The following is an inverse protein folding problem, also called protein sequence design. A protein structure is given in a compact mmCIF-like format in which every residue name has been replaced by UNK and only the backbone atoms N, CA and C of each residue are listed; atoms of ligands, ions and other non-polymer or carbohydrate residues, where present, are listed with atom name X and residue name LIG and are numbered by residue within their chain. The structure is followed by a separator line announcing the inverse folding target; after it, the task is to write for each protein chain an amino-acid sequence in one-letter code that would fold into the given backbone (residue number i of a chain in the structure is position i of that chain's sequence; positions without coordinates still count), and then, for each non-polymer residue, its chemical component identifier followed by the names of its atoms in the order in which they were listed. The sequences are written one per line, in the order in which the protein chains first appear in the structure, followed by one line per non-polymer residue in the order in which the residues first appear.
data_IF_238699195285
#
_entry.id   IF_238699195285
#
_cell.length_a   1.000
_cell.length_b   1.000
_cell.length_c   1.000
_cell.angle_alpha   90.00
_cell.angle_beta   90.00
_cell.angle_gamma   90.00
#
_symmetry.space_group_name_H-M   'P 1'
#
loop_
_entity.id
_entity.type
_entity.pdbx_description
1 polymer ?
#
# COMPACT_ATOMS: atom_id res chain seq x y z
N UNK A 1 49.54 -17.27 -42.04
CA UNK A 1 48.62 -17.00 -41.39
C UNK A 1 47.15 -17.82 -41.80
N UNK A 2 46.73 -19.00 -41.89
CA UNK A 2 45.85 -19.32 -42.20
C UNK A 2 44.66 -18.49 -42.59
N UNK A 3 43.51 -18.48 -43.01
CA UNK A 3 42.18 -18.03 -43.50
C UNK A 3 41.37 -18.64 -42.48
N UNK A 4 41.87 -19.19 -41.97
CA UNK A 4 40.85 -19.91 -40.31
C UNK A 4 41.31 -19.05 -39.43
N UNK A 5 42.32 -18.64 -38.40
CA UNK A 5 43.00 -17.93 -37.92
C UNK A 5 41.94 -16.62 -37.98
N UNK A 6 42.28 -15.60 -39.23
CA UNK A 6 41.62 -14.46 -39.46
C UNK A 6 39.99 -14.61 -39.17
N UNK A 7 39.10 -15.92 -39.09
CA UNK A 7 37.74 -15.75 -39.30
C UNK A 7 37.44 -16.47 -37.81
N UNK A 8 38.36 -16.55 -37.05
CA UNK A 8 38.12 -16.74 -35.13
C UNK A 8 38.50 -15.17 -34.95
N UNK A 9 39.27 -14.67 -34.98
CA UNK A 9 39.53 -13.62 -34.65
C UNK A 9 38.15 -12.08 -35.10
N UNK A 10 37.62 -11.96 -36.26
CA UNK A 10 36.60 -11.29 -36.14
C UNK A 10 35.55 -12.07 -35.48
N UNK A 11 34.92 -13.24 -35.11
CA UNK A 11 34.09 -13.66 -34.37
C UNK A 11 34.48 -13.51 -32.83
N UNK A 12 35.97 -13.43 -32.75
CA UNK A 12 35.77 -12.84 -31.19
C UNK A 12 35.49 -11.26 -31.27
N UNK A 13 35.43 -10.61 -31.82
CA UNK A 13 35.47 -8.84 -32.07
C UNK A 13 33.96 -8.45 -32.23
N UNK A 14 33.44 -9.61 -32.31
CA UNK A 14 31.73 -9.24 -32.76
C UNK A 14 31.37 -9.38 -31.14
N UNK A 15 32.12 -10.20 -30.24
CA UNK A 15 30.97 -10.85 -29.06
C UNK A 15 31.58 -9.34 -27.54
N UNK A 16 32.67 -8.43 -28.38
CA UNK A 16 32.62 -7.81 -27.06
C UNK A 16 31.97 -6.02 -27.35
N UNK A 17 31.36 -5.87 -27.94
CA UNK A 17 30.01 -4.55 -28.41
C UNK A 17 29.14 -5.25 -27.34
N UNK A 18 28.63 -5.48 -26.24
CA UNK A 18 27.49 -5.12 -25.50
C UNK A 18 27.63 -4.02 -25.13
N UNK A 19 27.15 -3.16 -26.09
CA UNK A 19 26.95 -1.30 -25.18
C UNK A 19 25.85 -1.76 -24.03
N UNK A 20 26.85 -1.73 -22.72
CA UNK A 20 25.56 -1.47 -21.84
C UNK A 20 24.68 -0.03 -21.74
N UNK A 21 23.87 -0.52 -22.21
CA UNK A 21 22.67 1.24 -22.16
C UNK A 21 22.54 0.96 -20.66
N UNK A 22 23.33 1.81 -20.03
CA UNK A 22 22.98 2.58 -18.81
C UNK A 22 21.35 2.62 -18.90
N UNK A 23 20.48 2.17 -18.10
CA UNK A 23 18.92 2.61 -18.18
C UNK A 23 19.08 3.49 -17.41
N UNK A 24 19.01 5.03 -17.99
CA UNK A 24 18.68 6.59 -17.50
C UNK A 24 17.30 6.24 -17.12
N UNK A 25 17.71 6.72 -15.55
CA UNK A 25 16.57 6.80 -14.45
C UNK A 25 15.61 7.77 -14.77
N UNK A 26 14.51 7.95 -15.40
CA UNK A 26 13.99 9.60 -15.20
C UNK A 26 13.48 9.91 -13.84
N UNK A 27 13.97 11.11 -13.27
CA UNK A 27 13.65 11.69 -12.21
C UNK A 27 12.28 12.38 -12.25
N UNK A 28 11.45 12.21 -11.37
CA UNK A 28 10.38 12.94 -10.91
C UNK A 28 10.05 14.02 -10.07
N UNK A 29 10.08 15.11 -9.79
CA UNK A 29 9.99 16.27 -9.06
C UNK A 29 8.59 17.00 -8.58
N UNK A 30 8.78 17.23 -7.54
CA UNK A 30 7.49 18.12 -6.67
C UNK A 30 7.27 19.25 -7.97
N UNK A 31 8.05 20.07 -8.65
CA UNK A 31 7.55 21.30 -8.94
C UNK A 31 7.30 20.86 -10.28
N UNK A 32 7.10 19.61 -10.68
CA UNK A 32 6.73 19.53 -12.22
C UNK A 32 5.36 18.11 -12.15
N UNK A 33 5.76 17.27 -11.51
CA UNK A 33 5.26 15.65 -11.40
C UNK A 33 4.19 15.36 -10.36
N UNK A 34 4.76 15.46 -8.97
CA UNK A 34 4.56 14.97 -8.13
C UNK A 34 3.88 16.35 -6.99
N UNK A 35 2.68 15.88 -6.37
CA UNK A 35 2.15 16.86 -5.04
C UNK A 35 2.82 16.54 -3.81
N UNK A 36 4.04 16.16 -3.93
CA UNK A 36 4.39 16.20 -2.37
C UNK A 36 5.90 15.61 -2.71
N UNK A 37 7.44 15.98 -2.11
CA UNK A 37 8.41 15.76 -1.82
C UNK A 37 8.36 14.25 -0.57
N UNK A 38 7.20 14.03 0.62
CA UNK A 38 7.21 13.27 1.62
C UNK A 38 5.97 12.50 0.70
N UNK A 39 7.10 11.54 0.74
CA UNK A 39 6.21 9.90 0.01
C UNK A 39 6.34 9.04 1.04
N UNK A 40 5.04 8.48 1.36
CA UNK A 40 4.36 7.21 2.20
C UNK A 40 4.16 5.87 1.71
N UNK A 41 3.82 5.89 0.52
CA UNK A 41 3.89 4.47 0.07
C UNK A 41 4.02 4.63 -1.27
N UNK A 42 4.55 3.97 -2.40
CA UNK A 42 4.14 3.32 -4.08
C UNK A 42 3.83 2.23 -4.00
N UNK A 43 3.13 2.33 -4.88
CA UNK A 43 2.38 0.80 -5.18
C UNK A 43 1.84 0.88 -6.75
N UNK A 44 2.33 -0.79 -7.71
CA UNK A 44 1.58 -0.67 -8.60
C UNK A 44 0.31 -1.44 -8.84
N UNK A 45 -0.67 -0.85 -9.19
CA UNK A 45 -1.95 -1.27 -9.52
C UNK A 45 -1.98 -2.88 -10.50
N UNK A 46 -3.27 -3.81 -10.46
CA UNK A 46 -3.51 -4.72 -11.48
C UNK A 46 -3.32 -3.99 -13.09
N UNK A 47 -3.51 -2.55 -13.30
CA UNK A 47 -3.79 -2.30 -14.57
C UNK A 47 -2.43 -1.63 -15.11
N UNK A 48 -1.23 -1.47 -14.01
CA UNK A 48 0.02 -1.13 -14.41
C UNK A 48 0.10 0.62 -13.68
N UNK A 49 -1.15 0.66 -13.65
CA UNK A 49 -0.63 2.33 -12.76
C UNK A 49 0.49 2.23 -11.29
N UNK A 50 0.35 3.29 -11.59
CA UNK A 50 1.69 3.71 -10.33
C UNK A 50 0.53 4.93 -9.20
N UNK A 51 1.14 4.31 -8.02
CA UNK A 51 -0.02 5.06 -7.08
C UNK A 51 0.73 5.57 -5.90
N UNK A 52 0.94 6.40 -5.48
CA UNK A 52 1.79 7.02 -4.84
C UNK A 52 1.33 8.01 -3.68
N UNK A 53 1.44 7.50 -2.65
CA UNK A 53 0.64 8.12 -1.73
C UNK A 53 1.49 9.36 -1.03
N UNK A 54 1.28 10.33 -0.48
CA UNK A 54 2.14 11.25 0.06
C UNK A 54 1.29 12.10 0.92
N UNK A 55 1.86 13.31 1.77
CA UNK A 55 1.72 14.04 2.52
C UNK A 55 0.46 15.15 2.17
N UNK A 56 0.64 15.25 0.58
CA UNK A 56 -0.57 16.41 0.41
C UNK A 56 -0.69 16.06 -1.13
N UNK A 57 -1.74 14.58 -1.11
CA UNK A 57 -2.29 13.51 -1.86
C UNK A 57 -2.00 12.41 -2.40
N UNK A 58 -2.76 12.03 -3.35
CA UNK A 58 -2.85 10.94 -3.87
C UNK A 58 -2.01 11.00 -5.26
N UNK A 59 -1.23 10.88 -5.98
CA UNK A 59 -0.67 10.77 -7.07
C UNK A 59 -0.81 9.43 -7.97
N UNK A 60 -1.57 9.80 -9.69
CA UNK A 60 -1.74 8.43 -10.22
C UNK A 60 -0.78 8.96 -11.63
N UNK A 61 -0.29 7.97 -11.91
CA UNK A 61 1.23 7.97 -12.78
C UNK A 61 0.72 6.75 -13.75
N UNK A 62 -0.10 7.25 -15.28
CA UNK A 62 0.08 6.03 -16.52
C UNK A 62 0.48 5.65 -16.99
N UNK A 63 2.27 5.93 -16.28
CA UNK A 63 2.86 5.81 -17.79
C UNK A 63 3.34 6.85 -18.38
N UNK A 64 2.72 8.07 -18.43
CA UNK A 64 2.33 8.99 -19.58
C UNK A 64 2.78 10.59 -18.65
N UNK A 65 1.57 10.40 -17.42
CA UNK A 65 1.15 11.65 -16.72
C UNK A 65 0.89 11.33 -16.25
N UNK A 66 0.66 12.80 -14.54
CA UNK A 66 0.36 12.52 -13.38
C UNK A 66 -0.74 13.15 -13.50
N UNK A 67 -1.95 12.39 -12.74
CA UNK A 67 -3.02 13.15 -11.78
C UNK A 67 -2.69 13.02 -10.67
N UNK A 68 -3.54 14.26 -10.11
CA UNK A 68 -3.28 14.22 -8.52
C UNK A 68 -4.81 14.57 -7.89
N UNK A 69 -5.22 13.45 -6.46
CA UNK A 69 -6.17 13.75 -6.24
C UNK A 69 -6.06 14.39 -4.78
N UNK A 70 -6.97 15.27 -4.37
CA UNK A 70 -6.90 15.75 -3.05
C UNK A 70 -8.53 15.74 -2.57
N UNK A 71 -8.04 16.69 -1.72
CA UNK A 71 -9.52 16.73 -0.12
C UNK A 71 -9.75 17.75 -0.68
N UNK A 72 -11.37 17.67 -1.17
CA UNK A 72 -12.03 18.74 -1.91
C UNK A 72 -13.62 19.05 -0.75
N UNK A 73 -13.61 20.17 -0.41
CA UNK A 73 -14.82 19.77 0.93
C UNK A 73 -15.84 20.02 0.53
N UNK A 74 -16.83 20.38 -0.79
CA UNK A 74 -17.86 20.49 -1.06
C UNK A 74 -17.78 18.95 -2.41
N UNK A 75 -16.85 18.23 -2.54
CA UNK A 75 -16.94 16.68 -3.06
C UNK A 75 -16.91 15.74 -2.09
N UNK A 76 -18.16 15.18 -1.63
CA UNK A 76 -18.10 14.04 -0.95
C UNK A 76 -17.02 12.64 -1.37
N UNK A 77 -17.14 12.41 -2.69
CA UNK A 77 -16.28 11.39 -3.55
C UNK A 77 -14.88 11.78 -3.79
N UNK A 78 -14.21 13.04 -3.23
CA UNK A 78 -12.82 13.56 -3.58
C UNK A 78 -11.91 12.71 -2.08
N UNK A 79 -10.84 12.60 -2.09
CA UNK A 79 -10.15 11.92 -1.16
C UNK A 79 -10.85 12.17 0.73
N UNK A 80 -10.64 12.07 1.47
CA UNK A 80 -11.16 12.46 3.02
C UNK A 80 -10.19 13.26 4.10
N UNK A 81 -8.87 13.01 3.13
CA UNK A 81 -7.69 13.60 3.68
C UNK A 81 -6.50 13.34 2.66
N UNK A 82 -5.43 14.83 2.53
CA UNK A 82 -4.54 15.13 2.02
C UNK A 82 -3.27 14.13 2.48
N UNK A 83 -2.89 13.58 3.35
CA UNK A 83 -2.49 12.99 3.86
C UNK A 83 -2.95 11.24 3.77
N UNK A 84 -1.97 11.02 2.30
CA UNK A 84 -2.06 9.82 2.36
C UNK A 84 -1.38 8.82 2.79
N UNK A 85 -1.23 7.55 3.47
CA UNK A 85 -0.54 6.96 4.41
C UNK A 85 -0.09 5.29 3.76
N UNK A 86 -1.01 4.94 2.84
CA UNK A 86 -0.72 3.68 2.75
C UNK A 86 -1.84 2.95 1.80
N UNK A 87 -1.53 2.24 0.62
CA UNK A 87 -2.33 1.63 -0.66
C UNK A 87 -2.83 0.54 -0.48
N UNK A 88 -3.70 -0.47 -0.73
CA UNK A 88 -3.56 -1.96 -0.97
C UNK A 88 -4.21 -2.15 -1.72
N UNK A 89 -4.45 -2.98 -2.73
CA UNK A 89 -5.42 -3.59 -3.79
C UNK A 89 -5.62 -5.20 -3.11
N UNK A 90 -6.94 -5.61 -3.56
CA UNK A 90 -7.20 -6.64 -2.91
C UNK A 90 -6.96 -7.50 -4.30
N UNK A 91 -7.84 -9.30 -3.79
CA UNK A 91 -7.65 -10.26 -4.94
C UNK A 91 -8.60 -9.73 -6.03
N UNK A 92 -9.64 -9.06 -5.28
CA UNK A 92 -10.85 -8.92 -6.27
C UNK A 92 -10.35 -7.67 -7.03
N UNK A 93 -9.43 -6.59 -7.00
CA UNK A 93 -8.85 -5.68 -7.40
C UNK A 93 -9.53 -4.29 -6.91
N UNK A 94 -10.20 -4.23 -5.93
CA UNK A 94 -10.37 -2.88 -5.21
C UNK A 94 -9.08 -2.62 -4.86
N UNK A 95 -9.09 -1.56 -5.30
CA UNK A 95 -7.50 -0.32 -4.49
C UNK A 95 -8.17 0.49 -3.18
N UNK A 96 -7.77 0.23 -1.77
CA UNK A 96 -7.55 0.68 -0.84
C UNK A 96 -7.18 1.93 -1.06
N UNK A 97 -7.33 3.34 -0.06
CA UNK A 97 -6.43 4.17 0.74
C UNK A 97 -6.93 4.42 2.25
N UNK A 98 -5.95 4.30 2.41
CA UNK A 98 -5.42 4.65 3.56
C UNK A 98 -5.18 5.75 4.13
N UNK A 99 -5.73 7.04 4.88
CA UNK A 99 -5.30 8.38 5.37
C UNK A 99 -5.07 8.85 6.41
N UNK A 100 -5.10 9.61 7.13
CA UNK A 100 -5.04 10.07 8.64
C UNK A 100 -6.55 10.04 9.10
N UNK A 101 -7.58 9.93 8.44
CA UNK A 101 -9.06 10.41 8.57
C UNK A 101 -9.76 9.21 7.94
N UNK A 102 -9.52 8.10 7.94
CA UNK A 102 -10.68 7.14 7.22
C UNK A 102 -9.71 6.05 6.27
N UNK A 103 -10.46 5.71 5.38
CA UNK A 103 -10.50 4.18 4.78
C UNK A 103 -11.27 4.61 3.71
N UNK A 104 -10.99 4.72 2.38
CA UNK A 104 -12.19 4.86 1.03
C UNK A 104 -11.42 3.19 0.16
N UNK A 105 -12.19 3.41 -0.94
CA UNK A 105 -12.21 2.56 -2.18
C UNK A 105 -12.30 3.44 -3.48
N UNK A 106 -11.27 3.36 -4.18
CA UNK A 106 -10.97 3.94 -5.42
C UNK A 106 -12.12 3.45 -6.21
N UNK A 107 -12.64 4.08 -6.89
CA UNK A 107 -13.92 3.39 -8.26
C UNK A 107 -12.79 4.19 -9.56
N UNK A 108 -12.64 3.49 -10.18
CA UNK A 108 -11.69 3.19 -11.30
C UNK A 108 -12.36 3.99 -12.60
N UNK A 109 -14.32 3.53 -12.68
CA UNK A 109 -15.13 4.03 -13.56
C UNK A 109 -15.26 4.87 -13.29
N UNK A 110 -15.32 5.96 -12.61
CA UNK A 110 -15.75 7.47 -12.14
C UNK A 110 -14.35 8.37 -11.76
N UNK A 111 -13.23 7.87 -11.72
CA UNK A 111 -12.21 7.97 -10.62
C UNK A 111 -12.37 8.97 -9.20
N UNK A 112 -13.65 8.21 -8.72
CA UNK A 112 -13.56 9.10 -7.76
C UNK A 112 -13.57 8.38 -6.36
N UNK A 113 -13.77 8.25 -5.14
CA UNK A 113 -13.66 7.84 -4.06
C UNK A 113 -15.07 7.80 -2.83
N UNK A 114 -14.88 6.24 -2.21
CA UNK A 114 -15.81 6.24 -1.50
C UNK A 114 -15.40 5.58 -0.14
N UNK A 115 -15.94 6.44 0.49
CA UNK A 115 -15.52 6.35 2.43
C UNK A 115 -15.93 4.85 2.82
N UNK A 116 -15.23 4.06 3.83
CA UNK A 116 -15.79 2.74 4.04
C UNK A 116 -16.05 3.33 5.49
N UNK A 117 -17.33 3.09 6.08
CA UNK A 117 -17.57 3.27 7.42
C UNK A 117 -16.89 2.56 8.54
N UNK A 118 -15.78 3.10 9.66
CA UNK A 118 -15.47 2.13 10.42
C UNK A 118 -15.95 2.14 11.89
N UNK A 119 -16.31 1.37 12.86
CA UNK A 119 -16.65 1.09 13.76
C UNK A 119 -15.99 0.56 14.70
N UNK A 120 -15.79 1.18 15.69
CA UNK A 120 -15.49 0.55 17.48
C UNK A 120 -16.41 -0.77 17.95
N UNK A 121 -15.46 -1.58 18.88
CA UNK A 121 -16.00 -2.73 19.43
C UNK A 121 -17.63 -2.57 19.53
N UNK A 122 -17.09 -1.30 20.93
CA UNK A 122 -18.62 0.00 21.52
C UNK A 122 -19.63 0.20 20.28
N UNK A 123 -19.81 -0.14 18.98
CA UNK A 123 -20.93 0.14 17.69
C UNK A 123 -20.60 1.75 17.66
N UNK A 124 -19.88 2.68 18.00
CA UNK A 124 -19.47 3.94 17.71
C UNK A 124 -18.59 4.17 16.39
N UNK A 125 -18.94 5.28 15.54
CA UNK A 125 -18.50 5.40 14.26
C UNK A 125 -17.00 5.80 14.86
N UNK A 126 -15.89 6.02 13.95
CA UNK A 126 -14.97 7.04 13.89
C UNK A 126 -14.24 7.04 12.28
N UNK A 127 -13.48 7.55 12.31
CA UNK A 127 -12.44 8.37 10.98
C UNK A 127 -10.85 7.90 11.82
N UNK A 128 -10.47 6.79 11.54
CA UNK A 128 -9.30 6.59 12.14
C UNK A 128 -7.94 6.85 11.24
N UNK A 129 -6.60 7.35 11.62
CA UNK A 129 -5.81 7.07 11.02
C UNK A 129 -4.97 5.84 10.87
N UNK A 130 -5.06 5.52 9.49
CA UNK A 130 -4.73 4.06 8.89
C UNK A 130 -3.27 3.97 8.44
N UNK A 131 -3.04 3.02 9.53
CA UNK A 131 -1.25 2.95 8.88
C UNK A 131 -1.07 1.76 8.27
N UNK A 132 -1.88 0.67 7.77
CA UNK A 132 -1.40 -0.69 7.61
C UNK A 132 -2.83 -0.95 6.46
N UNK A 133 -2.68 -2.05 5.48
CA UNK A 133 -4.28 -2.83 5.08
C UNK A 133 -3.32 -3.85 4.38
N UNK A 134 -3.90 -4.91 4.86
CA UNK A 134 -3.20 -5.87 4.05
C UNK A 134 -4.45 -7.71 4.13
N UNK A 135 -4.36 -8.36 2.77
CA UNK A 135 -5.18 -9.60 2.72
C UNK A 135 -4.36 -10.86 3.23
N UNK A 136 -5.56 -11.26 4.34
CA UNK A 136 -4.11 -12.01 4.78
C UNK A 136 -4.36 -13.76 3.27
N UNK A 137 -3.62 -14.49 3.80
CA UNK A 137 -4.12 -15.78 2.96
C UNK A 137 -5.64 -16.58 3.08
N UNK A 138 -6.08 -16.63 4.28
CA UNK A 138 -7.89 -16.77 3.92
C UNK A 138 -8.82 -15.62 3.89
N UNK A 139 -8.51 -14.71 2.79
CA UNK A 139 -9.09 -13.89 2.57
C UNK A 139 -9.62 -12.40 2.90
N UNK A 140 -9.08 -12.90 4.85
CA UNK A 140 -9.65 -11.37 5.44
C UNK A 140 -8.68 -10.30 5.26
N UNK A 141 -9.26 -8.78 5.25
CA UNK A 141 -8.46 -7.81 5.36
C UNK A 141 -8.54 -7.21 6.57
N UNK A 142 -7.13 -6.81 7.17
CA UNK A 142 -7.12 -6.08 8.29
C UNK A 142 -6.27 -5.03 7.84
N UNK A 143 -7.29 -3.58 8.56
CA UNK A 143 -7.22 -2.71 8.93
C UNK A 143 -5.85 -2.58 10.45
N UNK A 144 -5.10 -1.98 10.18
CA UNK A 144 -3.72 -1.15 11.03
C UNK A 144 -4.35 0.56 11.38
N UNK A 145 -4.49 0.37 12.61
CA UNK A 145 -4.29 1.96 12.71
C UNK A 145 -3.55 2.48 13.79
N UNK A 146 -3.48 3.89 13.63
CA UNK A 146 -2.49 4.22 14.76
C UNK A 146 -3.50 5.20 15.75
N UNK A 147 -3.91 4.61 16.69
CA UNK A 147 -4.75 5.13 17.72
C UNK A 147 -5.60 3.92 18.25
N UNK A 148 -5.73 2.97 17.07
CA UNK A 148 -7.35 2.12 17.79
C UNK A 148 -7.38 1.15 17.30
N UNK A 149 -5.83 -0.02 17.24
CA UNK A 149 -5.76 -1.18 16.81
C UNK A 149 -6.10 -1.58 15.61
N UNK A 150 -6.43 -2.41 15.58
CA UNK A 150 -6.93 -3.46 14.28
C UNK A 150 -8.51 -3.55 13.79
N UNK A 151 -8.66 -3.44 12.84
CA UNK A 151 -9.87 -3.68 12.01
C UNK A 151 -10.05 -4.68 11.35
N UNK A 152 -11.31 -5.19 11.02
CA UNK A 152 -11.55 -6.70 10.07
C UNK A 152 -12.54 -5.80 8.79
N UNK A 153 -12.52 -5.68 7.84
CA UNK A 153 -13.19 -5.59 6.80
C UNK A 153 -14.26 -6.42 6.69
N UNK A 154 -15.09 -5.78 6.70
CA UNK A 154 -16.40 -7.14 6.77
C UNK A 154 -17.54 -6.43 5.50
N UNK A 155 -17.64 -7.48 4.34
CA UNK A 155 -18.49 -7.40 3.29
C UNK A 155 -19.70 -8.18 3.34
N UNK A 156 -20.86 -7.30 2.85
CA UNK A 156 -22.43 -8.23 2.41
C UNK A 156 -23.06 -7.89 1.52
N UNK A 157 -22.89 -8.47 0.68
CA UNK A 157 -23.79 -7.82 -0.45
C UNK A 157 -22.82 -6.29 -0.97
N UNK A 158 -23.30 -5.08 -1.26
CA UNK A 158 -22.80 -4.55 -1.70
C UNK A 158 -22.75 -3.51 -0.52
N UNK A 159 -22.86 -3.31 0.95
CA UNK A 159 -22.25 -3.06 1.88
C UNK A 159 -20.58 -3.50 2.03
N UNK A 160 -20.13 -2.67 2.62
CA UNK A 160 -18.67 -2.71 2.86
C UNK A 160 -18.49 -1.82 4.54
N UNK A 161 -18.13 -2.28 5.02
CA UNK A 161 -17.76 -1.45 6.21
C UNK A 161 -16.26 -2.34 7.51
N UNK A 162 -15.46 -1.59 8.65
CA UNK A 162 -14.67 -2.36 8.86
C UNK A 162 -15.29 -2.28 10.12
N UNK A 163 -14.92 -3.18 10.76
CA UNK A 163 -15.29 -3.35 12.35
C UNK A 163 -13.61 -3.59 13.58
N UNK A 164 -13.81 -2.49 14.32
CA UNK A 164 -12.62 -3.24 15.21
C UNK A 164 -13.04 -4.65 16.18
N UNK A 165 -11.33 -5.10 16.04
CA UNK A 165 -10.93 -6.59 16.65
C UNK A 165 -10.38 -6.53 17.78
N UNK A 166 -10.15 -7.41 18.98
CA UNK A 166 -9.12 -7.18 19.81
C UNK A 166 -8.64 -8.58 19.67
N UNK A 167 -8.52 -9.95 18.87
CA UNK A 167 -8.42 -10.79 18.75
C UNK A 167 -6.54 -11.19 18.58
N UNK A 168 -6.31 -10.15 18.14
CA UNK A 168 -4.71 -9.83 18.40
C UNK A 168 -3.88 -9.35 19.68
N UNK A 169 -3.87 -7.92 19.22
CA UNK A 169 -2.80 -7.24 20.40
C UNK A 169 -4.14 -6.29 21.21
N UNK A 170 -3.46 -6.06 22.33
CA UNK A 170 -3.80 -4.81 23.34
C UNK A 170 -3.12 -3.00 22.28
N UNK A 171 -2.24 -3.41 22.04
CA UNK A 171 -1.80 -1.84 21.59
C UNK A 171 -2.64 -1.41 20.37
N UNK A 172 -2.43 0.12 20.81
CA UNK A 172 -3.33 1.22 20.03
C UNK A 172 -2.90 1.51 18.80
N UNK A 173 -1.50 1.69 18.81
CA UNK A 173 -0.54 2.12 18.12
C UNK A 173 0.20 1.03 16.90
N UNK A 174 -1.07 0.38 15.76
CA UNK A 174 -0.16 -0.14 14.71
C UNK A 174 0.71 0.51 14.20
N UNK A 175 1.90 0.18 13.36
CA UNK A 175 2.48 0.71 12.59
C UNK A 175 2.45 0.08 11.15
N UNK A 176 2.68 -1.26 11.22
CA UNK A 176 2.92 -2.01 10.31
C UNK A 176 1.77 -3.58 10.51
N UNK A 177 1.70 -4.07 9.59
CA UNK A 177 1.21 -5.85 9.59
C UNK A 177 1.46 -6.57 8.44
N UNK A 178 2.10 -7.93 8.42
CA UNK A 178 2.54 -8.47 7.37
C UNK A 178 2.10 -10.05 7.45
N UNK A 179 1.69 -10.77 6.49
CA UNK A 179 1.43 -12.21 6.47
C UNK A 179 2.84 -12.92 6.02
N UNK A 180 3.19 -13.51 6.49
CA UNK A 180 4.34 -14.43 5.86
C UNK A 180 4.27 -15.45 4.94
N UNK A 181 5.01 -16.31 4.51
CA UNK A 181 4.77 -17.42 3.43
C UNK A 181 4.50 -18.43 4.39
N UNK A 182 4.60 -18.68 5.62
CA UNK A 182 4.32 -19.66 6.28
C UNK A 182 2.75 -19.82 7.02
N UNK A 183 2.23 -18.21 6.50
CA UNK A 183 1.03 -17.86 7.00
C UNK A 183 0.79 -17.17 9.08
N UNK A 184 1.82 -16.61 8.70
CA UNK A 184 2.08 -15.85 10.14
C UNK A 184 1.96 -14.52 10.17
N UNK A 185 1.24 -13.86 10.93
CA UNK A 185 0.48 -12.51 11.04
C UNK A 185 1.71 -12.14 12.11
N UNK A 186 2.17 -11.51 11.08
CA UNK A 186 3.39 -10.14 12.21
C UNK A 186 2.82 -9.00 12.38
N UNK A 187 2.80 -8.47 13.40
CA UNK A 187 2.20 -6.87 13.75
C UNK A 187 2.82 -5.79 14.52
N UNK A 188 3.50 -4.62 13.76
CA UNK A 188 4.30 -3.91 14.61
C UNK A 188 4.08 -2.73 15.10
N UNK A 189 4.09 -2.26 16.69
CA UNK A 189 3.64 -1.56 17.14
C UNK A 189 4.62 -0.29 17.40
N UNK A 190 4.23 0.78 18.15
CA UNK A 190 5.06 2.24 18.20
C UNK A 190 5.50 2.12 19.73
N UNK A 191 4.54 1.04 20.29
CA UNK A 191 4.73 1.44 21.96
C UNK A 191 5.56 0.46 22.29
N UNK A 192 4.88 -1.22 21.41
CA UNK A 192 5.31 -2.60 22.38
C UNK A 192 5.83 -3.72 21.30
N UNK A 193 6.49 -2.98 20.54
CA UNK A 193 7.18 -4.20 20.03
C UNK A 193 7.06 -4.85 18.48
N UNK A 194 7.00 -5.77 18.48
CA UNK A 194 6.31 -6.84 17.12
C UNK A 194 5.67 -8.11 18.12
N UNK A 195 4.38 -8.31 17.47
CA UNK A 195 3.98 -9.58 17.58
C UNK A 195 3.95 -10.30 16.59
N UNK A 196 3.90 -11.93 16.45
CA UNK A 196 3.58 -13.12 15.91
C UNK A 196 2.39 -13.58 16.51
N UNK A 197 1.53 -13.86 15.26
CA UNK A 197 0.48 -14.94 15.48
C UNK A 197 0.71 -15.85 14.10
N UNK A 198 1.14 -17.01 14.55
CA UNK A 198 0.98 -18.43 13.78
C UNK A 198 -0.65 -18.73 13.14
N UNK A 199 -0.96 -19.91 12.52
CA UNK A 199 -1.90 -20.11 11.96
C UNK A 199 -2.92 -20.59 12.85
N UNK A 200 -2.82 -21.04 14.10
CA UNK A 200 -3.14 -21.43 15.15
C UNK A 200 -3.53 -20.20 16.10
N UNK A 201 -3.44 -18.94 15.54
CA UNK A 201 -3.59 -17.85 16.65
C UNK A 201 -2.22 -17.86 17.91
N UNK A 202 -1.45 -18.94 17.89
CA UNK A 202 -0.57 -18.95 19.32
C UNK A 202 0.32 -17.83 18.88
N UNK A 203 0.88 -16.94 19.93
CA UNK A 203 1.33 -15.39 19.85
C UNK A 203 2.75 -15.55 20.23
N UNK A 204 3.41 -14.69 19.66
CA UNK A 204 5.15 -14.58 20.44
C UNK A 204 5.20 -12.99 19.73
N UNK A 205 5.54 -12.19 21.59
CA UNK A 205 6.04 -11.27 21.43
C UNK A 205 7.32 -10.83 21.17
N UNK A 206 7.73 -10.00 20.70
CA UNK A 206 9.19 -9.64 20.53
C UNK A 206 9.10 -7.76 21.28
N UNK A 207 9.91 -7.86 22.74
CA UNK A 207 10.38 -6.09 23.02
C UNK A 207 11.27 -5.96 22.72
N UNK A 208 11.92 -5.26 22.66
CA UNK A 208 13.19 -4.49 23.11
C UNK A 208 13.49 -4.30 24.54
N UNK A 209 15.06 -4.91 24.89
CA UNK A 209 14.89 -4.79 26.15
C UNK A 209 14.90 -2.96 26.90
#
# INVERSE_FOLDING_TARGET
ITMKTAFILCLLSLCLSSTSHGQEGKMFTVDKDLSSSMLNKIYQDRDGIIWIATEDGLNRYDGAKFTVYRNEKSNPHSLLNDYVRTLYEDKQGRLFIGSLNGLQIYDRATASFTTIPMYLSSGASIDPNIATILERNNGEILIGTSGHSMFLLETRGDSIKARQISRFISSNLITYAYEDRKGNLWIATGDNGIFRFDKNNQSKHYSGE
#
